data_IF_511883940868
#
_entry.id   IF_511883940868
#
_cell.length_a   1.000
_cell.length_b   1.000
_cell.length_c   1.000
_cell.angle_alpha   90.00
_cell.angle_beta   90.00
_cell.angle_gamma   90.00
#
_symmetry.space_group_name_H-M   'P 1'
#
loop_
_entity.id
_entity.type
_entity.pdbx_description
1 polymer ?
#
# COMPACT_ATOMS: atom_id res chain seq x y z
N UNK A 1 -0.69 48.22 11.33
CA UNK A 1 0.73 47.69 10.51
C UNK A 1 0.71 46.25 10.66
N UNK A 2 1.10 46.21 11.95
CA UNK A 2 1.55 44.81 12.99
C UNK A 2 0.53 43.55 13.29
N UNK A 3 -0.89 44.29 12.91
CA UNK A 3 -2.10 43.51 12.69
C UNK A 3 -2.05 42.82 11.46
N UNK A 4 -1.77 43.74 10.16
CA UNK A 4 -1.71 43.16 9.01
C UNK A 4 -0.73 42.10 8.96
N UNK A 5 0.70 42.03 9.41
CA UNK A 5 1.70 41.90 9.53
C UNK A 5 1.23 40.20 10.13
N UNK A 6 0.99 40.19 11.45
CA UNK A 6 0.62 38.77 12.16
C UNK A 6 -0.64 38.31 11.17
N UNK A 7 -1.71 38.46 10.61
CA UNK A 7 -2.54 38.05 9.57
C UNK A 7 -1.63 37.40 8.58
N UNK A 8 -0.54 37.94 8.04
CA UNK A 8 -0.03 37.05 6.74
C UNK A 8 0.57 36.42 7.16
N UNK A 9 1.47 36.12 8.23
CA UNK A 9 2.32 35.21 9.03
C UNK A 9 1.51 33.79 9.13
N UNK A 10 -0.42 34.41 9.83
CA UNK A 10 -1.35 33.20 10.12
C UNK A 10 -1.36 32.18 8.82
N UNK A 11 -1.67 33.20 7.55
CA UNK A 11 -2.09 32.34 6.53
C UNK A 11 -1.16 32.02 5.69
N UNK A 12 0.09 32.52 6.12
CA UNK A 12 1.43 31.36 5.45
C UNK A 12 1.29 29.89 6.19
N UNK A 13 1.71 30.04 7.09
CA UNK A 13 1.81 29.22 8.60
C UNK A 13 0.51 27.71 8.42
N UNK A 14 -0.49 28.31 8.15
CA UNK A 14 -1.74 27.66 7.21
C UNK A 14 -1.40 26.82 5.91
N UNK A 15 -1.10 27.66 5.35
CA UNK A 15 -0.56 27.01 3.77
C UNK A 15 0.30 26.05 3.47
N UNK A 16 1.44 26.37 4.83
CA UNK A 16 2.17 25.27 4.45
C UNK A 16 1.78 23.53 5.63
N UNK A 17 0.79 24.15 6.04
CA UNK A 17 0.04 22.31 6.87
C UNK A 17 -0.16 21.72 5.97
N UNK A 18 -0.12 21.34 4.84
CA UNK A 18 -1.16 20.37 3.70
C UNK A 18 -1.18 19.22 3.97
N UNK A 19 -2.00 18.38 4.90
CA UNK A 19 -2.30 17.50 5.44
C UNK A 19 -2.63 16.37 3.77
N UNK A 20 -1.05 15.97 3.72
CA UNK A 20 -1.35 15.15 2.26
C UNK A 20 -1.55 13.93 2.90
N UNK A 21 -2.82 13.55 3.29
CA UNK A 21 -3.29 12.09 3.37
C UNK A 21 -3.46 11.27 2.26
N UNK A 22 -2.55 10.80 1.72
CA UNK A 22 -2.42 10.04 0.29
C UNK A 22 -2.76 8.77 1.34
N UNK A 23 -4.12 8.51 1.09
CA UNK A 23 -4.82 7.24 1.59
C UNK A 23 -4.35 5.80 0.41
N UNK A 24 -3.53 4.99 0.44
CA UNK A 24 -3.21 4.37 -0.32
C UNK A 24 -3.95 2.94 -0.35
N UNK A 25 -4.10 2.70 -1.49
CA UNK A 25 -5.03 1.21 -1.41
C UNK A 25 -3.74 0.44 -1.25
N UNK A 26 -4.35 -0.59 0.21
CA UNK A 26 -4.04 -1.65 0.53
C UNK A 26 -4.08 -3.09 -0.54
N UNK A 27 -2.82 -3.66 -0.63
CA UNK A 27 -3.03 -5.16 -1.11
C UNK A 27 -2.27 -6.01 -0.76
N UNK A 28 -2.96 -7.37 -0.55
CA UNK A 28 -1.88 -8.25 0.52
C UNK A 28 -1.70 -9.48 -0.98
N UNK A 29 -0.80 -10.03 -1.22
CA UNK A 29 -0.50 -10.93 -1.93
C UNK A 29 0.40 -11.98 -1.13
N UNK A 30 -0.53 -13.43 -1.28
CA UNK A 30 -0.02 -14.79 -0.60
C UNK A 30 0.61 -14.89 -1.89
N UNK A 31 1.86 -15.35 -1.38
CA UNK A 31 2.81 -16.01 -2.42
C UNK A 31 3.78 -17.15 -2.03
N UNK A 32 3.71 -18.39 -2.70
CA UNK A 32 4.61 -19.40 -2.36
C UNK A 32 5.95 -19.31 -3.03
N UNK A 33 6.90 -19.28 -2.51
CA UNK A 33 8.22 -18.93 -2.77
C UNK A 33 9.05 -19.91 -4.09
N UNK A 34 8.37 -21.82 -3.84
CA UNK A 34 8.68 -22.55 -4.78
C UNK A 34 7.72 -22.71 -6.02
N UNK A 35 6.41 -21.70 -5.92
CA UNK A 35 5.75 -22.18 -7.08
C UNK A 35 5.91 -21.14 -8.15
N UNK A 36 6.32 -21.45 -9.18
CA UNK A 36 6.52 -20.71 -10.56
C UNK A 36 5.51 -19.52 -11.00
N UNK A 37 4.41 -20.35 -10.78
CA UNK A 37 3.22 -19.04 -11.01
C UNK A 37 3.25 -17.59 -10.40
N UNK A 38 3.63 -17.83 -8.91
CA UNK A 38 3.51 -16.80 -8.16
C UNK A 38 5.24 -16.02 -8.36
N UNK A 39 6.05 -16.67 -8.80
CA UNK A 39 7.33 -15.98 -9.42
C UNK A 39 7.26 -14.92 -10.39
N UNK A 40 5.85 -15.74 -11.49
CA UNK A 40 6.08 -15.25 -12.86
C UNK A 40 5.24 -14.13 -12.84
N UNK A 41 4.13 -14.16 -11.97
CA UNK A 41 3.22 -13.10 -11.49
C UNK A 41 3.99 -11.94 -11.08
N UNK A 42 4.59 -11.97 -9.91
CA UNK A 42 5.18 -11.05 -9.36
C UNK A 42 6.40 -9.70 -10.60
N UNK A 43 7.13 -11.04 -10.97
CA UNK A 43 7.88 -10.28 -12.13
C UNK A 43 7.32 -9.63 -13.38
N UNK A 44 6.40 -10.54 -13.48
CA UNK A 44 5.98 -9.76 -15.29
C UNK A 44 4.90 -8.69 -15.12
N UNK A 45 4.14 -9.15 -13.93
CA UNK A 45 2.74 -8.67 -13.30
C UNK A 45 2.61 -7.25 -12.47
N UNK A 46 3.12 -7.93 -11.61
CA UNK A 46 2.72 -6.61 -10.20
C UNK A 46 3.79 -5.34 -9.98
N UNK A 47 5.24 -6.49 -10.06
CA UNK A 47 6.67 -5.19 -10.55
C UNK A 47 6.45 -4.17 -10.98
N UNK A 48 6.30 -4.96 -12.38
CA UNK A 48 5.53 -3.55 -13.71
C UNK A 48 5.12 -2.56 -13.13
N UNK A 49 3.70 -3.01 -12.38
CA UNK A 49 2.46 -1.53 -12.05
C UNK A 49 2.35 -1.15 -10.97
N UNK A 50 3.57 -1.97 -9.71
CA UNK A 50 4.07 -1.23 -8.85
C UNK A 50 4.86 0.00 -8.98
N UNK A 51 5.93 -0.16 -9.65
CA UNK A 51 6.84 0.72 -10.29
C UNK A 51 6.13 2.51 -10.65
N UNK A 52 4.92 1.95 -11.33
CA UNK A 52 4.08 3.16 -12.13
C UNK A 52 2.92 3.38 -11.07
N UNK A 53 2.51 2.68 -9.58
CA UNK A 53 1.51 3.19 -9.09
C UNK A 53 2.16 3.09 -7.38
N UNK A 54 3.02 3.08 -7.17
CA UNK A 54 3.64 2.67 -5.55
C UNK A 54 3.53 4.19 -4.83
N UNK A 55 2.99 4.85 -5.48
CA UNK A 55 2.56 6.44 -4.59
C UNK A 55 1.26 6.03 -4.12
N UNK A 56 0.50 5.43 -4.54
CA UNK A 56 -0.94 5.03 -4.76
C UNK A 56 -1.23 3.41 -3.63
N UNK A 57 -0.56 2.85 -4.00
CA UNK A 57 -0.39 1.48 -3.51
C UNK A 57 0.51 1.05 -2.12
N UNK A 58 0.22 0.53 -1.10
CA UNK A 58 1.06 0.07 -0.38
C UNK A 58 0.55 -1.33 -0.21
N UNK A 59 1.71 -2.05 -0.38
CA UNK A 59 1.58 -3.85 -0.94
C UNK A 59 2.13 -4.43 -0.10
N UNK A 60 1.51 -5.69 1.12
CA UNK A 60 1.94 -6.17 1.55
C UNK A 60 2.10 -7.96 1.26
N UNK A 61 3.89 -8.59 1.08
CA UNK A 61 4.06 -10.03 0.43
C UNK A 61 3.62 -10.78 2.00
N UNK A 62 2.84 -11.42 1.93
CA UNK A 62 2.89 -12.98 2.97
C UNK A 62 3.27 -14.21 2.31
N UNK A 63 4.16 -15.13 3.07
CA UNK A 63 5.06 -15.94 2.47
C UNK A 63 3.74 -17.22 2.27
N UNK A 64 3.19 -17.60 1.99
CA UNK A 64 2.48 -18.86 1.83
C UNK A 64 2.64 -19.98 1.27
N UNK A 65 2.25 -21.30 2.07
CA UNK A 65 2.65 -22.48 1.97
C UNK A 65 1.60 -23.51 1.53
N UNK A 66 1.16 -24.38 0.30
CA UNK A 66 0.17 -25.31 0.51
C UNK A 66 0.74 -26.97 1.51
N UNK A 67 0.35 -26.62 2.65
CA UNK A 67 0.18 -27.81 3.65
C UNK A 67 -0.91 -28.73 3.59
N UNK A 68 -1.23 -29.41 3.25
CA UNK A 68 -2.77 -29.96 2.79
C UNK A 68 -3.42 -30.79 4.11
N UNK A 69 -3.41 -30.03 5.25
CA UNK A 69 -3.95 -29.61 6.58
C UNK A 69 -4.87 -28.72 6.69
N UNK A 70 -5.23 -27.64 5.94
CA UNK A 70 -5.59 -26.44 6.23
C UNK A 70 -6.44 -25.77 5.04
N UNK A 71 -7.29 -26.71 4.51
CA UNK A 71 -8.81 -25.68 3.46
C UNK A 71 -9.06 -24.43 4.31
N UNK A 72 -9.54 -24.98 5.64
CA UNK A 72 -10.18 -24.11 6.58
C UNK A 72 -9.84 -22.58 6.51
N UNK A 73 -8.36 -22.56 6.92
CA UNK A 73 -7.20 -21.06 7.16
C UNK A 73 -7.65 -20.29 6.17
N UNK A 74 -7.46 -20.76 4.89
CA UNK A 74 -7.75 -20.26 3.69
C UNK A 74 -8.56 -19.63 3.21
N UNK A 75 -9.69 -19.41 3.56
CA UNK A 75 -11.34 -19.23 3.77
C UNK A 75 -11.44 -18.46 4.64
N UNK A 76 -10.73 -18.29 5.75
CA UNK A 76 -10.81 -17.12 6.76
C UNK A 76 -10.37 -16.06 6.21
N UNK A 77 -8.92 -16.51 5.81
CA UNK A 77 -8.13 -15.12 5.47
C UNK A 77 -8.41 -14.50 4.41
N UNK A 78 -9.47 -14.89 3.42
CA UNK A 78 -9.76 -14.18 2.50
C UNK A 78 -11.33 -13.59 2.64
N UNK A 79 -11.78 -13.75 4.07
CA UNK A 79 -13.04 -12.87 4.61
C UNK A 79 -12.99 -12.14 5.69
N UNK A 80 -11.41 -11.83 5.70
CA UNK A 80 -10.97 -10.79 6.43
C UNK A 80 -11.07 -9.10 5.77
#
# INVERSE_FOLDING_TARGET
>A
MKKLLYSFAILYALSLCQATSTDKLKVTVFFESLCPGCRYFILTHLYPVYLELESYLEIEVVPFQWVSLTYDKIIEAQRA
#
